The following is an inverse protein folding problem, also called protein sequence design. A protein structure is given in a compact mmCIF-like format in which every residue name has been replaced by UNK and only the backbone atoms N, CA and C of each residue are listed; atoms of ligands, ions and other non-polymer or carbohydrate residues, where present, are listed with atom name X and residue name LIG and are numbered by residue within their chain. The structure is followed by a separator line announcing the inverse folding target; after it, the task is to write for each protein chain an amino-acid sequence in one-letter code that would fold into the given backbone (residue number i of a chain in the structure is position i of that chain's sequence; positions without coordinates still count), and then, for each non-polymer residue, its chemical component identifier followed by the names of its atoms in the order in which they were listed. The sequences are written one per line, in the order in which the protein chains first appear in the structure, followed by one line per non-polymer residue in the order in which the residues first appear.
data_IF_605657645538
#
_entry.id   IF_605657645538
#
_cell.length_a   1.000
_cell.length_b   1.000
_cell.length_c   1.000
_cell.angle_alpha   90.00
_cell.angle_beta   90.00
_cell.angle_gamma   90.00
#
_symmetry.space_group_name_H-M   'P 1'
#
loop_
_entity.id
_entity.type
_entity.pdbx_description
1 polymer ?
#
# COMPACT_ATOMS: atom_id res chain seq x y z
N UNK A 1 -14.93 -11.46 -15.22
CA UNK A 1 -14.88 -10.07 -14.04
C UNK A 1 -13.72 -8.64 -14.70
N UNK A 2 -12.90 -9.33 -15.59
CA UNK A 2 -11.64 -8.51 -16.37
C UNK A 2 -12.46 -7.95 -17.29
N UNK A 3 -13.35 -8.75 -18.36
CA UNK A 3 -13.89 -7.92 -19.26
C UNK A 3 -14.59 -6.75 -19.74
N UNK A 4 -14.64 -5.80 -18.33
CA UNK A 4 -14.93 -4.61 -17.68
C UNK A 4 -14.19 -3.52 -17.45
N UNK A 5 -12.36 -3.71 -17.54
CA UNK A 5 -11.50 -2.93 -17.33
C UNK A 5 -11.18 -2.40 -18.02
N UNK A 6 -10.87 -1.34 -18.73
CA UNK A 6 -9.97 -0.47 -19.46
C UNK A 6 -8.21 -0.79 -19.25
N UNK A 7 -7.58 -1.96 -19.40
CA UNK A 7 -6.01 -2.50 -19.36
C UNK A 7 -5.84 -1.50 -20.31
N UNK A 8 -6.31 -1.32 -21.88
CA UNK A 8 -5.53 -0.51 -22.75
C UNK A 8 -5.45 0.92 -22.57
N UNK A 9 -6.36 1.62 -21.82
CA UNK A 9 -6.37 2.97 -21.31
C UNK A 9 -5.78 3.32 -20.42
N UNK A 10 -4.89 1.93 -19.37
CA UNK A 10 -4.05 2.57 -18.79
C UNK A 10 -2.99 3.74 -18.65
N UNK A 11 -2.80 4.68 -17.39
CA UNK A 11 -2.63 5.47 -17.31
C UNK A 11 -1.18 5.71 -16.71
N UNK A 12 0.25 5.76 -17.04
CA UNK A 12 1.25 4.84 -16.19
C UNK A 12 2.17 7.08 -15.92
N UNK A 13 1.83 7.17 -14.19
CA UNK A 13 2.44 8.13 -13.98
C UNK A 13 3.76 7.69 -13.45
N UNK A 14 4.80 8.76 -13.50
CA UNK A 14 6.04 9.15 -12.48
C UNK A 14 5.82 9.92 -11.59
N UNK A 15 6.02 9.76 -10.21
CA UNK A 15 5.72 10.86 -9.29
C UNK A 15 7.25 10.95 -8.21
N UNK A 16 8.01 12.16 -8.50
CA UNK A 16 9.32 12.34 -7.75
C UNK A 16 8.76 12.16 -5.95
N UNK A 17 9.71 12.18 -5.62
CA UNK A 17 9.45 12.11 -4.02
C UNK A 17 10.70 12.75 -3.16
N UNK A 18 10.03 13.09 -2.12
CA UNK A 18 10.91 14.30 -1.27
C UNK A 18 12.07 13.91 -0.79
N UNK A 19 12.14 12.61 -0.60
CA UNK A 19 13.70 11.64 0.20
C UNK A 19 13.38 10.67 -0.46
N UNK A 20 14.68 9.95 -0.55
CA UNK A 20 15.04 8.56 -1.13
C UNK A 20 14.48 7.90 0.05
N UNK A 21 13.55 6.24 -0.24
CA UNK A 21 12.66 5.54 0.47
C UNK A 21 12.58 4.33 0.03
N UNK A 22 12.89 3.23 0.19
CA UNK A 22 12.97 2.12 -0.64
C UNK A 22 14.02 1.90 -1.70
N UNK A 23 14.84 2.37 -1.35
CA UNK A 23 16.27 2.85 -2.92
C UNK A 23 15.13 3.52 -3.66
N UNK A 24 14.27 3.88 -4.16
CA UNK A 24 13.39 4.86 -5.32
C UNK A 24 13.37 6.48 -4.31
N UNK A 25 13.15 7.46 -5.60
CA UNK A 25 13.65 8.21 -5.87
C UNK A 25 12.49 9.03 -6.38
N UNK A 26 11.72 8.18 -7.30
CA UNK A 26 10.98 8.43 -8.36
C UNK A 26 9.68 7.24 -7.86
N UNK A 27 8.85 7.34 -7.58
CA UNK A 27 7.44 6.35 -8.14
C UNK A 27 6.55 6.44 -9.08
N UNK A 28 6.67 4.90 -9.31
CA UNK A 28 5.85 4.57 -10.71
C UNK A 28 4.76 4.09 -10.12
N UNK A 29 3.90 3.90 -11.09
CA UNK A 29 2.65 2.80 -11.58
C UNK A 29 1.36 3.15 -12.59
N UNK A 30 0.71 1.99 -12.62
CA UNK A 30 -0.15 2.44 -13.54
C UNK A 30 -1.65 3.18 -12.94
N UNK A 31 -2.54 3.65 -13.13
CA UNK A 31 -3.89 4.13 -12.71
C UNK A 31 -4.71 3.49 -14.10
N UNK A 32 -5.64 2.13 -13.58
CA UNK A 32 -6.75 1.76 -14.17
C UNK A 32 -8.17 1.59 -14.50
N UNK A 33 -9.16 2.23 -14.83
CA UNK A 33 -10.61 2.14 -14.91
C UNK A 33 -11.08 0.94 -15.14
N UNK A 34 -12.39 0.79 -14.00
CA UNK A 34 -13.21 -0.33 -14.16
C UNK A 34 -14.63 0.05 -13.86
N UNK A 35 -15.36 -0.67 -13.76
CA UNK A 35 -17.00 -0.12 -13.59
C UNK A 35 -17.55 -0.05 -12.26
N UNK A 36 -16.69 0.29 -11.31
CA UNK A 36 -16.40 0.61 -9.80
C UNK A 36 -15.86 1.72 -9.16
N UNK A 37 -14.80 2.54 -10.48
CA UNK A 37 -14.40 3.37 -10.57
C UNK A 37 -12.42 2.90 -10.69
N UNK A 38 -11.90 3.58 -10.11
CA UNK A 38 -10.10 3.61 -10.28
C UNK A 38 -9.45 2.71 -9.23
N UNK A 39 -8.14 1.82 -9.83
CA UNK A 39 -7.48 0.73 -8.88
C UNK A 39 -6.23 1.40 -9.79
N UNK A 40 -5.13 1.07 -9.14
CA UNK A 40 -3.99 1.66 -9.08
C UNK A 40 -2.46 0.14 -9.12
N UNK A 41 -2.18 -0.16 -9.80
CA UNK A 41 -1.24 -1.44 -10.38
C UNK A 41 0.01 -0.39 -10.30
N UNK A 42 0.80 -0.52 -9.01
CA UNK A 42 2.02 -0.52 -8.80
C UNK A 42 3.51 -1.22 -8.39
N UNK A 43 3.11 -2.31 -8.53
CA UNK A 43 4.24 -3.43 -7.98
C UNK A 43 5.91 -2.46 -8.41
N UNK A 44 6.80 -2.75 -7.24
CA UNK A 44 8.31 -1.78 -7.10
C UNK A 44 8.77 -2.94 -8.98
N UNK A 45 9.39 -2.03 -9.22
CA UNK A 45 10.79 -2.35 -10.33
C UNK A 45 11.28 -3.83 -10.14
N UNK A 46 11.77 -4.07 -8.50
CA UNK A 46 12.20 -5.42 -7.96
C UNK A 46 11.63 -6.61 -7.98
N UNK A 47 9.94 -6.03 -8.21
CA UNK A 47 9.53 -7.33 -8.23
C UNK A 47 9.21 -8.13 -9.32
N UNK A 48 9.32 -9.14 -9.07
CA UNK A 48 8.70 -10.57 -10.60
C UNK A 48 7.35 -10.41 -11.18
N UNK A 49 7.05 -10.80 -11.63
CA UNK A 49 5.79 -10.93 -12.34
C UNK A 49 4.58 -12.06 -11.16
N UNK A 50 5.43 -12.81 -10.52
CA UNK A 50 4.37 -13.41 -9.16
C UNK A 50 4.03 -12.54 -8.28
N UNK A 51 4.98 -12.23 -7.30
CA UNK A 51 5.12 -11.25 -6.87
C UNK A 51 3.98 -10.17 -7.44
N UNK A 52 3.84 -9.49 -8.35
CA UNK A 52 2.72 -8.26 -8.90
C UNK A 52 1.78 -9.11 -9.05
N UNK A 53 1.69 -10.65 -9.44
CA UNK A 53 -0.12 -10.79 -9.71
C UNK A 53 -0.61 -10.26 -8.49
N UNK A 54 -0.18 -10.16 -7.35
CA UNK A 54 -1.31 -9.92 -6.22
C UNK A 54 -1.48 -8.27 -5.64
N UNK A 55 -0.52 -7.68 -6.56
CA UNK A 55 -0.21 -5.93 -7.05
C UNK A 55 -2.08 -6.09 -7.66
N UNK A 56 -2.10 -7.11 -8.93
CA UNK A 56 -3.12 -6.66 -9.96
C UNK A 56 -4.36 -7.48 -9.59
N UNK A 57 -4.28 -8.35 -9.26
CA UNK A 57 -5.71 -8.64 -7.92
C UNK A 57 -5.95 -7.86 -7.06
N UNK A 58 -5.52 -6.73 -6.36
CA UNK A 58 -5.66 -5.43 -5.51
C UNK A 58 -6.26 -4.84 -6.43
N UNK A 59 -5.73 -4.19 -7.62
CA UNK A 59 -6.06 -3.14 -8.53
C UNK A 59 -7.45 -3.61 -9.03
N UNK A 60 -7.65 -5.04 -9.77
CA UNK A 60 -8.83 -5.10 -10.07
C UNK A 60 -9.94 -5.11 -8.86
N UNK A 61 -9.87 -5.80 -7.75
CA UNK A 61 -10.90 -5.28 -6.70
C UNK A 61 -11.23 -4.25 -6.44
N UNK A 62 -10.20 -3.35 -6.05
CA UNK A 62 -10.74 -1.82 -6.93
C UNK A 62 -11.37 -1.02 -7.48
N UNK A 63 -11.36 -1.74 -9.11
CA UNK A 63 -11.65 -1.29 -9.76
C UNK A 63 -13.01 -1.69 -10.06
N UNK A 64 -13.50 -3.03 -9.66
CA UNK A 64 -14.75 -3.66 -9.91
C UNK A 64 -15.43 -3.97 -8.75
N UNK A 65 -15.43 -4.40 -7.48
CA UNK A 65 -16.05 -4.93 -6.50
C UNK A 65 -16.35 -4.10 -5.42
N UNK A 66 -15.03 -2.87 -5.54
CA UNK A 66 -15.56 -1.98 -3.89
C UNK A 66 -14.99 -3.03 -2.99
N UNK A 67 -14.93 -2.52 -1.85
CA UNK A 67 -14.10 -2.71 -0.11
C UNK A 67 -15.71 -3.50 0.42
N UNK A 68 -15.27 -4.24 1.42
CA UNK A 68 -16.35 -4.41 3.15
C UNK A 68 -16.71 -3.20 3.35
N UNK A 69 -18.02 -2.79 3.98
CA UNK A 69 -18.39 -1.78 4.73
C UNK A 69 -17.63 -1.58 6.02
N UNK A 70 -17.03 -0.42 5.83
CA UNK A 70 -16.28 0.01 7.16
C UNK A 70 -17.20 0.12 8.40
N UNK A 71 -16.26 -0.61 9.45
CA UNK A 71 -17.05 -0.20 10.60
C UNK A 71 -16.39 1.21 11.47
N UNK A 72 -15.56 2.04 10.96
CA UNK A 72 -15.50 3.56 11.23
C UNK A 72 -15.46 4.16 10.43
N UNK A 73 -15.62 5.87 10.60
CA UNK A 73 -15.06 6.17 9.65
C UNK A 73 -14.13 7.03 9.52
N UNK A 74 -13.17 7.35 10.55
CA UNK A 74 -11.50 7.49 10.27
C UNK A 74 -10.76 6.69 10.62
N UNK A 75 -9.22 6.67 10.49
CA UNK A 75 -8.27 6.04 10.78
C UNK A 75 -6.77 6.64 11.92
N UNK A 76 -6.85 6.05 12.81
CA UNK A 76 -5.41 6.89 13.12
C UNK A 76 -4.78 6.47 12.66
N UNK A 77 -3.41 7.42 12.04
CA UNK A 77 -2.13 7.25 11.14
C UNK A 77 -0.42 7.40 12.26
N UNK A 78 0.07 6.29 11.99
CA UNK A 78 1.63 6.94 12.32
C UNK A 78 2.09 8.21 10.73
N UNK A 79 3.32 8.64 11.50
CA UNK A 79 4.10 9.22 10.35
C UNK A 79 5.23 8.47 10.61
N UNK A 80 6.03 8.07 8.94
CA UNK A 80 7.00 7.73 8.39
C UNK A 80 8.18 8.28 8.52
N UNK A 81 8.98 7.99 9.41
CA UNK A 81 10.49 8.48 9.24
C UNK A 81 11.45 8.20 8.28
N UNK A 82 11.60 8.38 7.62
CA UNK A 82 12.80 7.86 6.54
C UNK A 82 14.27 7.46 7.12
N UNK A 83 15.43 7.23 6.86
CA UNK A 83 16.73 7.02 7.26
C UNK A 83 17.09 8.35 6.78
N UNK A 84 16.90 9.22 7.77
CA UNK A 84 17.52 10.47 7.83
C UNK A 84 18.60 10.89 8.94
N UNK A 85 18.80 12.52 9.44
CA UNK A 85 19.67 12.53 10.20
C UNK A 85 18.55 13.12 11.72
N UNK A 86 19.21 13.13 12.86
CA UNK A 86 18.42 13.09 14.02
C UNK A 86 17.75 14.16 14.02
N UNK A 87 17.74 15.67 13.51
CA UNK A 87 17.23 16.82 13.74
C UNK A 87 16.20 16.74 12.57
N UNK A 88 16.33 16.15 11.29
CA UNK A 88 15.39 15.72 10.51
C UNK A 88 14.20 14.96 11.35
N UNK A 89 14.81 14.03 11.36
CA UNK A 89 13.60 12.83 12.53
C UNK A 89 13.13 13.30 13.21
N UNK A 90 12.86 14.23 13.78
CA UNK A 90 12.38 15.07 15.39
C UNK A 90 11.53 16.13 14.12
N UNK A 91 11.93 16.71 13.58
CA UNK A 91 11.12 17.74 12.43
C UNK A 91 10.07 17.41 11.82
N UNK A 92 10.40 15.87 11.07
CA UNK A 92 9.13 15.26 10.28
C UNK A 92 8.24 14.81 11.77
N UNK A 93 8.90 14.12 12.96
CA UNK A 93 7.70 13.99 13.95
C UNK A 93 6.73 14.63 14.65
N UNK A 94 8.03 15.97 14.80
CA UNK A 94 6.92 17.11 15.70
C UNK A 94 6.07 18.05 14.47
N UNK A 95 5.86 17.66 13.42
CA UNK A 95 5.06 18.33 12.17
C UNK A 95 4.35 17.50 11.62
N UNK A 96 4.17 16.21 12.06
CA UNK A 96 2.82 15.43 11.79
C UNK A 96 1.66 15.32 12.04
N UNK A 97 1.45 15.83 12.82
CA UNK A 97 0.26 16.19 13.90
C UNK A 97 -0.28 14.44 14.49
N UNK A 98 0.88 13.57 14.33
CA UNK A 98 0.61 12.40 14.71
C UNK A 98 1.31 11.74 15.69
N UNK A 99 0.74 10.41 16.67
CA UNK A 99 1.21 10.42 18.12
C UNK A 99 1.68 9.19 17.78
N UNK A 100 1.98 8.57 16.69
CA UNK A 100 3.06 7.70 16.63
C UNK A 100 3.87 7.73 15.45
N UNK A 101 5.21 7.24 15.61
CA UNK A 101 5.98 7.51 14.47
C UNK A 101 6.44 5.84 14.02
N UNK A 102 6.61 5.61 12.58
CA UNK A 102 7.64 4.73 12.44
C UNK A 102 8.92 4.78 11.84
N UNK A 103 9.85 4.61 12.84
CA UNK A 103 11.75 5.10 12.22
C UNK A 103 12.19 3.51 11.31
N UNK A 104 12.29 4.03 10.06
CA UNK A 104 13.62 3.22 9.61
C UNK A 104 14.64 2.32 10.52
N UNK A 105 15.26 1.55 11.00
CA UNK A 105 16.58 1.08 10.86
C UNK A 105 16.55 0.54 10.53
N UNK A 106 18.19 0.26 9.97
CA UNK A 106 18.67 -1.07 8.94
C UNK A 106 17.51 -1.98 8.51
N UNK A 107 18.51 -2.80 7.34
CA UNK A 107 17.58 -3.61 6.52
C UNK A 107 18.13 -4.80 6.43
N UNK A 108 18.33 -5.62 7.41
CA UNK A 108 18.30 -7.78 7.43
C UNK A 108 16.92 -7.83 7.87
N UNK A 109 16.38 -9.13 7.39
CA UNK A 109 15.02 -9.63 8.02
C UNK A 109 15.37 -10.69 8.91
N UNK A 110 16.86 -11.23 8.90
CA UNK A 110 16.97 -12.74 9.68
C UNK A 110 16.99 -12.78 11.22
N UNK A 111 16.84 -11.56 11.74
CA UNK A 111 17.15 -10.74 13.20
C UNK A 111 15.88 -10.94 13.72
N UNK A 112 14.73 -11.14 13.01
CA UNK A 112 13.59 -10.77 13.99
C UNK A 112 13.52 -11.43 15.43
N UNK A 113 12.81 -13.12 15.48
CA UNK A 113 12.96 -13.47 16.33
C UNK A 113 14.27 -13.61 17.76
N UNK A 114 15.23 -13.31 16.82
CA UNK A 114 16.48 -12.89 17.57
C UNK A 114 16.34 -11.88 18.58
N UNK A 115 15.87 -10.57 18.05
CA UNK A 115 15.66 -9.69 18.68
C UNK A 115 14.29 -9.66 19.81
N UNK A 116 13.52 -10.72 19.08
CA UNK A 116 12.02 -10.67 19.87
C UNK A 116 12.26 -11.44 21.48
N UNK A 117 13.70 -12.03 21.20
CA UNK A 117 13.78 -12.63 22.56
C UNK A 117 14.53 -11.94 23.97
N UNK A 118 15.47 -10.50 23.14
CA UNK A 118 16.01 -9.77 24.15
C UNK A 118 15.77 -8.34 24.47
N UNK A 119 14.56 -8.34 23.85
CA UNK A 119 13.74 -7.03 23.78
C UNK A 119 12.45 -7.41 24.91
N UNK A 120 11.80 -6.14 25.22
CA UNK A 120 10.40 -5.85 25.92
C UNK A 120 9.56 -5.19 25.35
N UNK A 121 10.41 -4.40 23.89
CA UNK A 121 9.50 -3.68 22.91
C UNK A 121 8.45 -4.47 22.27
N UNK A 122 6.88 -3.88 21.55
CA UNK A 122 6.51 -5.43 20.89
C UNK A 122 7.49 -4.74 19.61
N UNK A 123 6.75 -6.07 18.57
CA UNK A 123 8.00 -6.61 17.71
C UNK A 123 6.34 -6.81 16.57
N UNK A 124 6.78 -5.98 15.22
CA UNK A 124 6.12 -5.73 14.31
C UNK A 124 6.71 -6.86 12.20
N UNK A 125 5.84 -7.55 12.40
CA UNK A 125 6.31 -8.77 11.41
C UNK A 125 5.78 -7.85 9.93
N UNK A 126 6.61 -7.30 9.21
CA UNK A 126 6.01 -6.50 7.97
C UNK A 126 6.29 -7.87 6.52
N UNK A 127 7.30 -7.77 5.98
CA UNK A 127 8.33 -8.80 5.46
C UNK A 127 7.76 -10.32 5.37
N UNK A 128 7.90 -10.88 6.75
CA UNK A 128 7.59 -12.44 7.19
C UNK A 128 6.10 -12.95 6.91
N UNK A 129 5.19 -11.60 6.26
CA UNK A 129 3.96 -11.82 6.18
C UNK A 129 3.76 -12.08 4.94
N UNK A 130 3.71 -10.80 3.88
CA UNK A 130 3.61 -10.51 2.62
C UNK A 130 4.40 -10.91 1.92
N UNK A 131 5.47 -11.35 1.99
CA UNK A 131 6.52 -12.86 1.55
C UNK A 131 6.48 -14.58 1.28
N UNK A 132 5.56 -14.22 2.75
CA UNK A 132 5.28 -16.13 2.51
C UNK A 132 4.86 -16.74 1.43
N UNK A 133 4.97 -17.72 1.25
CA UNK A 133 4.82 -18.83 0.21
C UNK A 133 3.21 -19.09 0.66
N UNK A 134 2.74 -18.55 1.70
CA UNK A 134 1.25 -19.07 1.96
C UNK A 134 1.09 -18.25 3.39
N UNK A 135 0.67 -17.43 3.08
CA UNK A 135 0.17 -15.72 4.41
C UNK A 135 -0.78 -16.31 5.03
N UNK A 136 -1.54 -17.17 4.82
CA UNK A 136 -2.54 -17.32 5.77
C UNK A 136 -1.90 -18.81 6.38
N UNK A 137 -0.88 -19.60 6.63
CA UNK A 137 0.03 -20.27 7.23
C UNK A 137 1.06 -19.71 8.18
N UNK A 138 1.45 -18.34 7.58
CA UNK A 138 2.51 -18.07 8.56
C UNK A 138 2.14 -17.65 9.74
N UNK A 139 2.68 -18.49 10.59
CA UNK A 139 2.64 -18.90 12.61
C UNK A 139 4.09 -17.58 12.93
N UNK A 140 3.37 -16.49 12.98
CA UNK A 140 4.12 -15.20 13.61
C UNK A 140 3.87 -15.52 14.93
N UNK A 141 3.17 -15.90 15.37
CA UNK A 141 3.24 -16.54 17.02
C UNK A 141 4.39 -16.73 17.55
N UNK A 142 4.71 -15.92 18.52
CA UNK A 142 6.40 -16.29 19.07
C UNK A 142 7.40 -15.96 18.62
N UNK A 143 7.02 -14.87 17.16
CA UNK A 143 8.24 -14.19 16.29
C UNK A 143 7.68 -12.64 16.25
N UNK A 144 6.53 -12.46 16.52
CA UNK A 144 6.00 -10.71 16.57
C UNK A 144 4.94 -10.90 17.56
N UNK A 145 4.31 -9.14 17.69
CA UNK A 145 3.42 -8.88 18.58
C UNK A 145 2.62 -8.05 17.81
N UNK A 146 2.99 -7.97 16.68
CA UNK A 146 1.75 -7.44 15.80
C UNK A 146 2.11 -7.76 14.49
N UNK A 147 0.70 -7.73 13.48
CA UNK A 147 0.90 -8.50 12.25
C UNK A 147 1.01 -6.95 11.55
N UNK A 148 2.21 -7.02 10.33
CA UNK A 148 1.94 -5.42 9.07
C UNK A 148 1.07 -6.60 8.45
N UNK A 149 -0.17 -5.44 7.88
CA UNK A 149 -1.16 -6.16 6.93
C UNK A 149 -1.52 -5.36 5.79
N UNK A 150 -1.00 -5.48 4.32
CA UNK A 150 -1.04 -4.42 3.22
C UNK A 150 -1.25 -5.25 2.09
N UNK A 151 -2.80 -4.20 1.69
CA UNK A 151 -3.82 -5.32 1.04
C UNK A 151 -3.10 -5.58 -0.45
N UNK A 152 -2.48 -4.31 -0.76
CA UNK A 152 -1.63 -4.36 -2.05
C UNK A 152 -0.98 -5.75 -2.31
N UNK A 153 0.35 -5.83 -1.69
CA UNK A 153 0.94 -7.41 -1.76
C UNK A 153 0.30 -8.72 -1.35
N UNK A 154 -0.73 -8.53 -0.58
CA UNK A 154 -1.77 -9.50 -0.42
C UNK A 154 -3.26 -9.57 -1.20
N UNK A 155 -3.58 -8.92 -2.35
CA UNK A 155 -4.18 -9.61 -3.05
C UNK A 155 -5.53 -9.50 -3.02
N UNK A 156 -5.84 -7.57 -2.20
CA UNK A 156 -6.60 -6.78 -1.91
C UNK A 156 -7.53 -7.00 -0.56
N UNK A 157 -8.24 -6.44 -0.43
CA UNK A 157 -8.67 -5.98 1.05
C UNK A 157 -9.70 -7.37 1.59
N UNK A 158 -10.58 -7.72 0.98
CA UNK A 158 -11.02 -9.44 1.17
C UNK A 158 -9.87 -10.34 1.82
N UNK A 159 -9.04 -10.77 1.03
CA UNK A 159 -8.15 -11.34 1.38
C UNK A 159 -7.19 -10.92 2.21
N UNK A 160 -7.22 -10.03 2.89
CA UNK A 160 -6.45 -9.36 4.03
C UNK A 160 -6.55 -9.13 5.23
N UNK A 161 -8.32 -9.48 5.01
CA UNK A 161 -9.09 -9.71 6.43
C UNK A 161 -8.89 -11.42 6.84
N UNK A 162 -8.90 -11.90 5.90
CA UNK A 162 -8.64 -13.25 6.47
C UNK A 162 -7.33 -13.56 6.56
N UNK A 163 -6.12 -12.96 5.98
CA UNK A 163 -4.89 -12.90 6.53
C UNK A 163 -4.79 -12.64 8.08
N UNK A 164 -5.59 -11.32 8.29
CA UNK A 164 -5.79 -10.84 9.07
C UNK A 164 -6.46 -11.49 10.37
N UNK A 165 -6.85 -12.01 10.31
CA UNK A 165 -7.80 -13.18 11.06
C UNK A 165 -6.82 -14.28 11.10
N UNK A 166 -6.07 -14.88 10.38
CA UNK A 166 -5.39 -15.95 10.50
C UNK A 166 -4.10 -16.10 10.95
N UNK A 167 -3.49 -14.72 10.46
CA UNK A 167 -2.31 -14.69 12.00
C UNK A 167 -2.78 -14.13 13.00
N UNK A 168 -3.70 -13.82 13.57
CA UNK A 168 -4.43 -14.47 15.23
C UNK A 168 -3.52 -13.35 16.24
N UNK A 169 -3.07 -12.24 15.56
CA UNK A 169 -2.40 -11.34 16.41
C UNK A 169 -3.39 -9.98 15.91
N UNK A 170 -2.67 -9.22 16.80
CA UNK A 170 -3.23 -7.70 16.77
C UNK A 170 -2.51 -7.29 15.12
N UNK A 171 -3.41 -6.49 14.31
CA UNK A 171 -2.83 -6.11 13.05
C UNK A 171 -2.88 -4.32 12.97
N UNK A 172 -2.11 -4.17 11.90
CA UNK A 172 -2.09 -2.76 11.71
C UNK A 172 -1.78 -2.93 10.30
N UNK A 173 -2.18 -2.01 9.88
CA UNK A 173 -2.05 -1.86 7.89
C UNK A 173 -1.20 -0.39 8.30
N UNK A 174 -0.15 -1.20 7.10
CA UNK A 174 0.58 -0.17 6.47
C UNK A 174 0.29 -0.06 4.49
N UNK A 175 1.21 1.50 4.69
CA UNK A 175 1.28 1.28 2.55
C UNK A 175 2.12 0.68 1.88
N UNK A 176 1.92 0.84 0.87
CA UNK A 176 3.59 0.29 0.07
C UNK A 176 3.61 1.48 -0.96
N UNK A 177 3.53 2.65 -0.63
CA UNK A 177 4.16 3.79 -1.26
C UNK A 177 2.69 4.64 -2.62
N UNK A 178 1.59 3.50 -2.40
CA UNK A 178 0.01 3.81 -3.58
C UNK A 178 0.12 5.72 -3.03
N UNK A 179 -0.21 5.96 -4.74
CA UNK A 179 -0.81 7.36 -5.11
C UNK A 179 -2.07 7.38 -3.89
N UNK A 180 -3.00 8.32 -3.63
CA UNK A 180 -4.31 8.53 -2.87
C UNK A 180 -5.39 7.57 -3.52
N UNK A 181 -5.50 6.98 -4.80
CA UNK A 181 -6.22 6.06 -5.78
C UNK A 181 -5.83 4.69 -4.85
N UNK A 182 -4.59 4.33 -4.65
CA UNK A 182 -3.81 2.73 -4.34
C UNK A 182 -3.79 3.07 -2.44
N UNK A 183 -3.53 3.98 -2.16
CA UNK A 183 -3.82 3.91 -0.69
C UNK A 183 -4.89 3.91 0.09
N UNK A 184 -6.47 4.51 -1.12
CA UNK A 184 -7.76 4.31 -0.43
C UNK A 184 -7.84 2.67 -0.27
N UNK A 185 -7.36 1.51 -1.05
CA UNK A 185 -7.40 0.67 -0.15
C UNK A 185 -6.94 -0.40 0.65
N UNK A 186 -6.13 0.17 1.01
CA UNK A 186 -5.44 0.40 2.72
C UNK A 186 -5.93 1.04 3.70
N UNK A 187 -6.46 2.45 3.25
CA UNK A 187 -7.15 2.68 4.19
C UNK A 187 -8.72 2.13 4.30
N UNK A 188 -9.40 1.28 3.80
CA UNK A 188 -11.06 1.05 3.42
C UNK A 188 -10.15 -0.65 4.02
N UNK A 189 -9.29 -1.49 4.27
CA UNK A 189 -8.65 -2.33 4.90
C UNK A 189 -8.57 -1.59 6.64
N UNK A 190 -8.05 -0.94 6.83
CA UNK A 190 -7.91 -0.61 7.98
C UNK A 190 -9.67 0.39 8.86
N UNK A 191 -10.27 0.45 7.90
CA UNK A 191 -11.53 0.95 8.07
C UNK A 191 -12.84 -0.43 8.43
N UNK A 192 -12.38 -1.47 7.83
CA UNK A 192 -12.85 -2.58 7.92
C UNK A 192 -12.76 -3.66 9.01
N UNK A 193 -11.20 -3.68 9.20
CA UNK A 193 -10.64 -4.27 10.73
C UNK A 193 -11.32 -4.26 11.92
N UNK A 194 -11.64 -5.22 12.49
CA UNK A 194 -13.12 -5.42 13.55
C UNK A 194 -11.84 -4.40 15.16
N UNK A 195 -10.56 -4.50 15.07
CA UNK A 195 -9.74 -4.02 16.12
C UNK A 195 -8.77 -3.06 15.19
N UNK A 196 -8.42 -1.91 16.22
CA UNK A 196 -7.36 -1.12 15.18
C UNK A 196 -6.88 0.01 16.53
N UNK A 197 -5.82 -1.22 17.40
CA UNK A 197 -5.24 -0.35 18.59
C UNK A 197 -4.01 0.77 17.84
N UNK A 198 -3.64 0.10 17.10
CA UNK A 198 -2.32 1.25 16.25
C UNK A 198 -2.60 1.90 15.33
N UNK A 199 -1.80 2.69 14.94
CA UNK A 199 -1.81 3.63 14.23
C UNK A 199 -1.24 3.48 12.51
N UNK A 200 -1.88 3.27 11.86
CA UNK A 200 -1.59 2.76 10.44
C UNK A 200 -0.55 3.57 9.84
N UNK A 201 0.32 2.66 9.21
CA UNK A 201 1.50 2.91 8.50
C UNK A 201 0.68 3.84 7.02
N UNK A 202 -0.04 4.94 7.03
CA UNK A 202 -0.86 5.46 5.95
C UNK A 202 -0.39 6.93 5.71
N UNK A 203 0.33 7.31 6.28
CA UNK A 203 0.68 8.60 6.06
C UNK A 203 1.69 8.77 5.36
N UNK A 204 2.11 7.83 4.41
CA UNK A 204 3.12 7.86 3.06
C UNK A 204 2.70 8.97 1.91
N UNK A 205 1.99 9.42 1.56
CA UNK A 205 1.50 10.84 0.84
C UNK A 205 2.25 11.59 1.24
N UNK A 206 2.47 12.17 2.19
CA UNK A 206 4.26 13.38 2.58
C UNK A 206 5.66 12.87 1.60
N UNK A 207 5.86 11.64 1.54
CA UNK A 207 6.74 11.65 0.93
C UNK A 207 7.21 11.54 -0.28
N UNK A 208 5.79 11.95 -0.95
CA UNK A 208 5.73 12.11 -2.72
C UNK A 208 5.68 13.66 -3.00
N UNK A 209 6.36 14.27 -3.94
CA UNK A 209 6.34 15.35 -4.35
C UNK A 209 4.71 15.94 -4.61
N UNK A 210 4.12 15.11 -5.15
CA UNK A 210 2.76 15.73 -5.19
C UNK A 210 1.33 14.08 -5.14
N UNK A 211 0.34 14.18 -5.41
CA UNK A 211 -0.72 13.51 -5.69
C UNK A 211 -1.17 13.21 -6.87
N UNK A 212 -2.13 12.22 -7.18
CA UNK A 212 -2.88 12.30 -8.41
C UNK A 212 -4.15 12.44 -7.98
N UNK A 213 -5.02 12.72 -6.75
CA UNK A 213 -5.90 12.90 -6.43
C UNK A 213 -6.30 14.74 -5.92
N UNK A 214 -6.62 15.45 -5.93
CA UNK A 214 -7.11 16.85 -5.78
C UNK A 214 -8.16 17.21 -4.36
N UNK A 215 -7.99 18.33 -4.22
CA UNK A 215 -9.11 18.84 -3.32
C UNK A 215 -9.02 17.61 -1.90
N UNK A 216 -10.06 17.77 -1.44
CA UNK A 216 -10.44 16.76 0.06
C UNK A 216 -10.86 15.09 -0.44
N UNK A 217 -10.43 15.05 -1.87
CA UNK A 217 -10.71 13.21 -1.49
C UNK A 217 -9.22 12.96 -1.85
N UNK A 218 -8.33 13.86 -1.92
CA UNK A 218 -7.00 13.41 -1.70
C UNK A 218 -6.40 12.67 -0.32
N UNK A 219 -5.75 11.53 0.15
CA UNK A 219 -5.23 11.24 1.81
C UNK A 219 -4.91 11.92 2.24
N UNK A 220 -4.67 12.76 2.51
CA UNK A 220 -3.92 13.74 2.84
C UNK A 220 -4.18 14.00 4.66
N UNK A 221 -3.10 13.47 5.64
CA UNK A 221 -3.75 13.76 6.60
C UNK A 221 -3.69 14.87 7.39
N UNK A 222 -4.99 14.82 8.00
CA UNK A 222 -5.01 15.74 9.22
C UNK A 222 -5.03 15.58 10.56
N UNK A 223 -4.57 16.28 11.82
CA UNK A 223 -4.58 15.81 12.90
C UNK A 223 -4.00 14.34 13.35
N UNK A 224 -3.35 13.77 12.41
CA UNK A 224 -3.14 11.94 12.49
C UNK A 224 -3.74 11.22 11.84
N UNK A 225 -5.37 11.71 11.45
CA UNK A 225 -6.09 10.86 10.68
C UNK A 225 -6.42 10.93 9.31
N UNK A 226 -7.08 9.79 9.28
CA UNK A 226 -7.28 9.78 7.51
C UNK A 226 -8.96 9.54 7.80
N UNK A 227 -9.70 9.97 6.47
CA UNK A 227 -11.30 9.57 6.06
C UNK A 227 -10.99 7.99 5.86
N UNK A 228 -12.16 7.22 6.17
CA UNK A 228 -12.51 6.05 5.40
C UNK A 228 -13.13 6.44 3.81
N UNK A 229 -13.08 6.07 2.84
CA UNK A 229 -13.63 5.83 1.88
C UNK A 229 -13.94 4.85 1.54
N UNK A 230 -15.00 4.73 0.75
CA UNK A 230 -15.97 3.69 0.37
C UNK A 230 -15.80 3.37 -0.77
N UNK A 231 -15.43 4.34 -1.75
CA UNK A 231 -15.08 4.02 -3.06
C UNK A 231 -13.85 4.49 -3.49
N UNK A 232 -13.31 3.83 -4.35
CA UNK A 232 -11.98 4.80 -4.94
C UNK A 232 -12.18 5.96 -5.49
N UNK A 233 -11.36 6.60 -5.02
CA UNK A 233 -11.18 8.09 -5.35
C UNK A 233 -10.61 8.55 -6.77
N UNK A 234 -11.46 9.21 -7.54
CA UNK A 234 -11.02 9.27 -9.25
C UNK A 234 -9.39 10.54 -9.39
N UNK A 235 -8.83 10.20 -10.13
CA UNK A 235 -7.52 10.73 -10.68
C UNK A 235 -7.82 11.86 -10.76
N UNK A 236 -7.16 13.16 -10.50
CA UNK A 236 -7.62 14.66 -11.49
C UNK A 236 -6.81 14.64 -12.46
N UNK A 237 -7.57 14.49 -13.71
CA UNK A 237 -6.70 14.48 -14.89
C UNK A 237 -5.57 15.42 -15.46
N UNK A 238 -5.85 16.34 -14.44
CA UNK A 238 -4.74 17.67 -15.17
C UNK A 238 -3.23 17.27 -14.30
N UNK A 239 -3.22 16.47 -13.02
CA UNK A 239 -2.72 16.04 -12.34
C UNK A 239 -1.81 14.60 -13.34
N UNK A 240 -2.91 13.76 -13.61
CA UNK A 240 -2.51 13.07 -13.86
C UNK A 240 -1.29 13.14 -15.26
N UNK A 241 -2.00 14.24 -16.43
CA UNK A 241 -1.64 14.80 -17.40
C UNK A 241 0.37 15.36 -16.88
N UNK A 242 0.28 16.54 -15.83
CA UNK A 242 1.35 16.30 -15.28
C UNK A 242 2.43 15.80 -14.74
N UNK A 243 1.98 14.65 -14.28
CA UNK A 243 3.31 13.14 -14.11
C UNK A 243 3.05 11.99 -14.80
N UNK A 244 2.60 11.94 -16.01
CA UNK A 244 2.28 11.22 -16.76
C UNK A 244 3.44 10.68 -16.75
N UNK A 245 4.11 9.54 -17.32
CA UNK A 245 5.24 8.95 -17.49
C UNK A 245 5.70 9.06 -19.40
N UNK A 246 6.86 10.17 -19.83
CA UNK A 246 6.86 10.32 -20.95
C UNK A 246 8.41 9.78 -21.49
N UNK A 247 8.75 9.10 -20.98
CA UNK A 247 9.44 7.93 -21.29
C UNK A 247 9.39 6.58 -22.24
N UNK A 248 9.43 6.54 -23.54
CA UNK A 248 8.86 5.67 -24.11
C UNK A 248 9.26 4.47 -23.75
N UNK A 249 11.06 3.81 -23.57
CA UNK A 249 10.78 2.63 -23.10
C UNK A 249 10.54 1.83 -21.79
N UNK A 250 10.78 2.95 -20.48
CA UNK A 250 10.13 3.06 -19.81
C UNK A 250 8.56 2.83 -19.72
N UNK A 251 7.78 3.59 -20.47
CA UNK A 251 6.47 3.12 -20.65
C UNK A 251 5.98 1.82 -21.28
N UNK A 252 6.99 1.48 -22.27
CA UNK A 252 6.72 0.19 -22.77
C UNK A 252 6.64 -0.96 -21.92
N UNK A 253 7.97 -0.92 -21.14
CA UNK A 253 8.30 -2.02 -20.06
C UNK A 253 6.88 -2.37 -19.20
N UNK A 254 6.27 -1.02 -18.57
CA UNK A 254 5.17 -0.99 -17.43
C UNK A 254 3.62 -1.60 -18.17
N UNK A 255 3.49 -1.27 -19.63
CA UNK A 255 2.50 -1.81 -20.79
C UNK A 255 3.05 -3.48 -20.70
N UNK A 256 4.35 -3.74 -20.98
CA UNK A 256 4.58 -5.62 -21.07
C UNK A 256 4.75 -6.10 -19.46
N UNK A 257 5.30 -5.47 -18.65
CA UNK A 257 5.08 -5.85 -17.11
C UNK A 257 3.06 -5.55 -16.94
N UNK A 258 2.36 -5.33 -17.06
CA UNK A 258 0.66 -5.17 -17.06
C UNK A 258 0.51 -6.75 -18.35
N UNK A 259 0.77 -6.45 -18.97
CA UNK A 259 0.25 -7.51 -20.05
C UNK A 259 0.42 -9.29 -19.28
N UNK A 260 2.11 -9.54 -19.35
CA UNK A 260 1.92 -10.64 -18.58
C UNK A 260 1.62 -10.64 -17.36
N UNK A 261 1.59 -9.74 -16.00
CA UNK A 261 1.47 -10.08 -15.36
C UNK A 261 -0.50 -10.37 -15.36
N UNK A 262 -0.96 -9.68 -15.89
CA UNK A 262 -2.59 -9.90 -16.49
C UNK A 262 -2.61 -11.28 -17.37
N UNK A 263 -2.04 -12.04 -18.03
CA UNK A 263 -2.13 -13.27 -18.38
C UNK A 263 -2.05 -13.87 -17.10
N UNK A 264 -0.95 -13.95 -16.61
CA UNK A 264 -0.96 -14.92 -14.94
C UNK A 264 -2.18 -14.73 -14.20
N UNK A 265 -2.61 -13.79 -14.00
CA UNK A 265 -3.71 -13.74 -13.15
C UNK A 265 -4.63 -14.19 -13.52
N UNK A 266 -4.96 -13.87 -14.98
CA UNK A 266 -6.59 -14.68 -15.87
C UNK A 266 -6.25 -16.43 -15.67
N UNK A 267 -5.08 -16.73 -16.05
CA UNK A 267 -4.88 -18.17 -15.86
C UNK A 267 -5.47 -18.87 -14.29
N UNK A 268 -5.01 -18.07 -13.50
CA UNK A 268 -5.28 -18.63 -12.00
C UNK A 268 -7.08 -18.19 -11.18
N UNK A 269 -7.57 -17.49 -12.32
CA UNK A 269 -8.77 -17.11 -11.94
C UNK A 269 -9.76 -17.38 -12.56
N UNK A 270 -9.93 -18.37 -13.57
CA UNK A 270 -10.49 -18.85 -14.69
C UNK A 270 -11.47 -19.97 -14.79
N UNK A 271 -11.70 -20.28 -13.08
CA UNK A 271 -12.03 -21.43 -12.58
C UNK A 271 -12.87 -21.28 -11.65
#
# INVERSE_FOLDING_TARGET
MTNEIDFDGARIYAIPMRARFRGITVREGMLIEGPAGWGEFCPFADYDDTVSASWLATTIEQCTLGWPEPVRDRIPINCTVPAVGPERAHAIAANSGCRTAKVKVADHPESLAAVRRQVDVRIAADESIRRAEDPLRVAVAGAADVAVIKCTPLGGVRRSLEVAEAAGLPCVVSSALETSVGLAAQVALAGALPELDLACGLGTLSLLNSDLVSGSESLRAVDGYLPVPRTPPAPDLSLLNTYELTDPDQAAWWRDRLTRVRTMYDTHHTD
#
